data_IF_258935064266
#
_entry.id   IF_258935064266
#
_cell.length_a   1.000
_cell.length_b   1.000
_cell.length_c   1.000
_cell.angle_alpha   90.00
_cell.angle_beta   90.00
_cell.angle_gamma   90.00
#
_symmetry.space_group_name_H-M   'P 1'
#
loop_
_entity.id
_entity.type
_entity.pdbx_description
1 polymer ?
#
# COMPACT_ATOMS: atom_id res chain seq x y z
N UNK A 1 -46.98 -6.46 40.62
CA UNK A 1 -45.78 -7.25 39.85
C UNK A 1 -44.51 -6.39 40.30
N UNK A 2 -43.92 -6.77 41.10
CA UNK A 2 -43.22 -6.21 42.33
C UNK A 2 -41.77 -5.69 41.72
N UNK A 3 -41.20 -4.62 41.89
CA UNK A 3 -40.42 -3.45 41.70
C UNK A 3 -38.71 -4.56 41.21
N UNK A 4 -38.54 -5.48 41.50
CA UNK A 4 -37.48 -6.33 41.41
C UNK A 4 -37.51 -7.27 40.30
N UNK A 5 -38.58 -7.56 39.55
CA UNK A 5 -38.66 -8.40 37.81
C UNK A 5 -39.01 -7.48 36.94
N UNK A 6 -39.24 -5.96 37.25
CA UNK A 6 -38.79 -5.14 36.64
C UNK A 6 -37.03 -4.23 36.42
N UNK A 7 -36.56 -4.31 37.43
CA UNK A 7 -35.01 -4.27 37.51
C UNK A 7 -34.58 -5.43 36.83
N UNK A 8 -34.68 -6.71 36.95
CA UNK A 8 -34.74 -7.97 36.41
C UNK A 8 -34.76 -8.03 34.76
N UNK A 9 -35.56 -7.54 34.25
CA UNK A 9 -35.95 -7.68 33.17
C UNK A 9 -35.26 -6.32 32.22
N UNK A 10 -35.39 -5.29 32.84
CA UNK A 10 -34.28 -4.23 32.61
C UNK A 10 -32.89 -4.65 31.93
N UNK A 11 -32.52 -5.39 33.46
CA UNK A 11 -31.01 -6.05 33.38
C UNK A 11 -31.02 -7.09 32.52
N UNK A 12 -31.84 -7.77 32.47
CA UNK A 12 -31.87 -8.80 30.90
C UNK A 12 -32.00 -7.98 29.46
N UNK A 13 -32.99 -6.74 29.14
CA UNK A 13 -32.52 -6.68 28.10
C UNK A 13 -31.50 -5.41 27.82
N UNK A 14 -30.28 -5.32 28.76
CA UNK A 14 -29.26 -4.99 28.62
C UNK A 14 -28.29 -5.69 28.49
N UNK A 15 -28.33 -7.07 28.77
CA UNK A 15 -27.21 -7.86 27.97
C UNK A 15 -27.60 -8.06 27.13
N UNK A 16 -28.66 -8.07 26.47
CA UNK A 16 -28.91 -8.88 24.81
C UNK A 16 -28.71 -7.94 23.63
N UNK A 17 -27.79 -6.71 24.26
CA UNK A 17 -27.19 -6.24 23.36
C UNK A 17 -25.67 -5.93 23.31
N UNK A 18 -24.86 -7.14 23.46
CA UNK A 18 -24.00 -7.60 23.77
C UNK A 18 -23.47 -7.74 21.87
N UNK A 19 -23.62 -7.11 20.92
CA UNK A 19 -23.42 -7.41 19.16
C UNK A 19 -22.15 -7.80 19.55
N UNK A 20 -21.65 -9.18 19.27
CA UNK A 20 -20.54 -9.39 19.16
C UNK A 20 -19.46 -9.04 17.94
N UNK A 21 -18.82 -8.21 18.35
CA UNK A 21 -17.67 -6.94 17.35
C UNK A 21 -17.64 -8.31 16.74
N UNK A 22 -17.16 -8.12 15.20
CA UNK A 22 -17.16 -8.90 14.04
C UNK A 22 -15.61 -9.35 14.39
N UNK A 23 -15.11 -10.97 14.08
CA UNK A 23 -13.92 -10.90 14.88
C UNK A 23 -12.87 -10.03 13.59
N UNK A 24 -11.84 -8.95 14.33
CA UNK A 24 -10.96 -8.66 13.97
C UNK A 24 -9.92 -9.10 12.75
N UNK A 25 -10.04 -8.90 11.48
CA UNK A 25 -9.07 -9.31 10.86
C UNK A 25 -7.62 -9.69 11.71
N UNK A 26 -7.51 -10.89 11.02
CA UNK A 26 -5.31 -11.11 11.72
C UNK A 26 -4.50 -10.22 11.00
N UNK A 27 -5.03 -10.54 9.62
CA UNK A 27 -4.18 -9.81 7.86
C UNK A 27 -4.83 -8.99 7.16
N UNK A 28 -4.88 -7.78 6.82
CA UNK A 28 -5.27 -7.17 5.83
C UNK A 28 -3.69 -7.21 4.81
N UNK A 29 -4.25 -7.29 3.41
CA UNK A 29 -3.23 -7.10 2.25
C UNK A 29 -4.11 -6.08 1.42
N UNK A 30 -3.23 -5.49 1.30
CA UNK A 30 -3.11 -4.23 0.35
C UNK A 30 -2.70 -4.51 -0.91
N UNK A 31 -3.49 -4.44 -1.84
CA UNK A 31 -2.85 -4.49 -3.29
C UNK A 31 -2.84 -3.55 -4.51
N UNK A 32 -1.89 -2.56 -4.96
CA UNK A 32 -2.71 -1.70 -5.91
C UNK A 32 -1.92 -1.78 -6.90
N UNK A 33 -2.65 -2.01 -8.22
CA UNK A 33 -2.02 -2.51 -9.56
C UNK A 33 -2.14 -1.46 -10.16
N UNK A 34 -0.93 -0.13 -10.53
CA UNK A 34 -0.84 0.72 -11.20
C UNK A 34 -1.09 0.81 -12.51
N UNK A 35 -1.50 1.93 -13.13
CA UNK A 35 -1.12 1.75 -14.41
C UNK A 35 -2.91 0.96 -15.28
N UNK A 36 -3.30 -0.01 -14.09
CA UNK A 36 -4.17 -1.19 -14.68
C UNK A 36 -5.50 -0.35 -14.99
N UNK A 37 -6.18 -0.60 -16.40
CA UNK A 37 -7.86 0.16 -16.63
C UNK A 37 -8.30 -0.99 -16.09
N UNK A 38 -9.49 -0.20 -15.36
CA UNK A 38 -10.36 -0.91 -15.26
C UNK A 38 -11.43 -2.12 -16.25
N UNK A 39 -11.15 -1.57 -17.40
CA UNK A 39 -12.04 -2.73 -18.56
C UNK A 39 -10.75 -3.93 -18.56
N UNK A 40 -9.73 -4.12 -18.05
CA UNK A 40 -8.99 -5.31 -17.96
C UNK A 40 -9.71 -6.48 -17.21
N UNK A 41 -9.89 -6.25 -16.00
CA UNK A 41 -10.76 -7.10 -15.65
C UNK A 41 -12.11 -8.02 -16.18
N UNK A 42 -12.55 -7.69 -16.99
CA UNK A 42 -13.51 -7.79 -18.04
C UNK A 42 -12.84 -8.27 -19.34
N UNK A 43 -11.98 -7.24 -19.93
CA UNK A 43 -11.52 -7.87 -21.46
C UNK A 43 -11.02 -9.39 -21.62
N UNK A 44 -9.77 -9.42 -19.91
CA UNK A 44 -9.42 -10.33 -20.20
C UNK A 44 -10.01 -11.56 -19.14
N UNK A 45 -11.40 -11.38 -19.08
CA UNK A 45 -11.67 -12.37 -17.60
C UNK A 45 -11.18 -13.66 -18.40
N UNK A 46 -11.74 -13.88 -19.79
CA UNK A 46 -11.70 -15.66 -20.16
C UNK A 46 -9.91 -16.03 -20.04
N UNK A 47 -9.29 -15.32 -19.69
CA UNK A 47 -7.62 -15.61 -19.97
C UNK A 47 -7.39 -15.67 -18.19
N UNK A 48 -7.80 -15.25 -17.19
CA UNK A 48 -7.63 -15.54 -15.83
C UNK A 48 -7.56 -16.65 -15.60
N UNK A 49 -6.96 -17.39 -14.53
CA UNK A 49 -6.84 -18.38 -13.88
C UNK A 49 -8.01 -18.36 -12.71
N UNK A 50 -8.71 -19.53 -11.85
CA UNK A 50 -9.92 -19.45 -11.58
C UNK A 50 -9.62 -18.43 -9.94
N UNK A 51 -7.79 -18.34 -9.54
CA UNK A 51 -7.72 -17.88 -8.68
C UNK A 51 -7.66 -16.05 -8.93
N UNK A 52 -7.20 -15.12 -7.99
CA UNK A 52 -6.96 -13.68 -8.11
C UNK A 52 -8.15 -13.12 -8.74
N UNK A 53 -7.97 -12.33 -9.77
CA UNK A 53 -8.93 -11.86 -10.16
C UNK A 53 -10.57 -12.35 -10.30
N UNK A 54 -11.06 -13.46 -11.06
CA UNK A 54 -11.88 -14.42 -11.03
C UNK A 54 -12.58 -14.16 -9.26
N UNK A 55 -11.96 -15.10 -8.85
CA UNK A 55 -12.07 -15.21 -7.32
C UNK A 55 -12.36 -13.75 -6.73
N UNK A 56 -11.94 -13.04 -6.50
CA UNK A 56 -12.25 -11.28 -6.33
C UNK A 56 -13.83 -10.74 -7.19
N UNK A 57 -13.83 -11.12 -7.79
CA UNK A 57 -15.12 -10.30 -8.90
C UNK A 57 -16.11 -10.88 -8.24
N UNK A 58 -16.03 -12.54 -7.81
CA UNK A 58 -16.89 -13.69 -7.97
C UNK A 58 -17.48 -13.83 -6.32
N UNK A 59 -16.67 -13.52 -5.29
CA UNK A 59 -16.57 -13.74 -4.24
C UNK A 59 -16.52 -12.70 -2.91
N UNK A 60 -15.50 -11.51 -3.79
CA UNK A 60 -15.38 -10.24 -3.28
C UNK A 60 -16.66 -9.30 -3.40
N UNK A 61 -16.00 -8.35 -2.64
CA UNK A 61 -16.66 -6.80 -3.27
C UNK A 61 -16.16 -6.12 -3.95
N UNK A 62 -16.85 -5.36 -5.23
CA UNK A 62 -16.10 -4.50 -6.19
C UNK A 62 -17.14 -3.67 -6.15
N UNK A 63 -16.26 -2.55 -6.61
CA UNK A 63 -17.39 -1.21 -6.32
C UNK A 63 -17.29 -0.37 -7.44
N UNK A 64 -18.26 -0.45 -8.46
CA UNK A 64 -18.61 -0.29 -9.85
C UNK A 64 -18.59 0.73 -10.73
N UNK A 65 -18.59 1.95 -9.35
CA UNK A 65 -18.71 3.55 -9.92
C UNK A 65 -17.65 4.01 -8.82
N UNK A 66 -16.66 3.75 -8.85
CA UNK A 66 -15.56 4.55 -8.25
C UNK A 66 -14.14 5.82 -8.86
N UNK A 67 -15.50 6.66 -8.88
CA UNK A 67 -14.91 8.19 -9.49
C UNK A 67 -13.39 8.79 -8.90
N UNK A 68 -12.16 8.71 -9.76
CA UNK A 68 -11.47 10.12 -9.17
C UNK A 68 -11.72 11.52 -9.64
N UNK A 69 -11.76 12.45 -8.62
CA UNK A 69 -11.97 13.40 -8.80
C UNK A 69 -11.32 14.49 -9.16
N UNK A 70 -10.08 14.37 -9.20
CA UNK A 70 -8.92 15.02 -9.30
C UNK A 70 -8.08 14.97 -10.71
N UNK A 71 -7.30 15.99 -11.24
CA UNK A 71 -6.38 15.54 -11.92
C UNK A 71 -4.95 16.37 -11.60
N UNK A 72 -4.12 15.80 -12.28
CA UNK A 72 -3.32 14.90 -12.81
C UNK A 72 -3.37 13.59 -12.05
N UNK A 73 -3.64 11.85 -12.81
CA UNK A 73 -4.32 10.83 -11.72
C UNK A 73 -2.57 9.83 -12.08
N UNK A 74 -1.55 11.09 -11.84
CA UNK A 74 -0.66 10.07 -11.67
C UNK A 74 0.00 9.54 -10.56
N UNK A 75 0.94 8.30 -10.29
CA UNK A 75 1.05 7.55 -9.29
C UNK A 75 1.03 7.95 -7.93
N UNK A 76 1.88 9.02 -7.46
CA UNK A 76 1.88 9.39 -6.35
C UNK A 76 0.77 9.87 -6.10
N UNK A 77 -0.24 10.71 -6.65
CA UNK A 77 -1.15 11.38 -6.06
C UNK A 77 -2.04 10.05 -5.96
N UNK A 78 -2.80 8.76 -6.87
CA UNK A 78 -3.05 7.91 -6.83
C UNK A 78 -2.93 7.25 -5.72
N UNK A 79 -1.89 6.96 -5.28
CA UNK A 79 -1.55 6.13 -4.07
C UNK A 79 -1.48 6.72 -2.49
N UNK A 80 -1.16 8.25 -2.98
CA UNK A 80 -1.67 9.02 -1.28
C UNK A 80 -3.01 8.79 -1.27
N UNK A 81 -3.92 9.16 -2.53
CA UNK A 81 -5.47 9.21 -1.98
C UNK A 81 -6.01 7.61 -1.33
N UNK A 82 -5.76 6.62 -2.42
CA UNK A 82 -5.96 5.76 -1.67
C UNK A 82 -5.63 4.96 -0.04
N UNK A 83 -4.65 5.67 0.01
CA UNK A 83 -4.35 5.15 2.04
C UNK A 83 -4.11 6.29 2.09
N UNK A 84 -4.98 6.95 1.92
CA UNK A 84 -4.91 8.58 3.07
C UNK A 84 -6.68 8.83 3.03
N UNK A 85 -7.50 8.44 1.95
CA UNK A 85 -8.85 8.78 1.68
C UNK A 85 -8.82 9.87 1.97
N UNK A 86 -8.41 11.10 1.44
CA UNK A 86 -7.89 12.11 0.69
C UNK A 86 -7.73 12.63 -0.88
N UNK A 87 -7.84 13.81 -0.70
CA UNK A 87 -7.22 14.89 -1.87
C UNK A 87 -5.70 15.25 -1.72
N UNK A 88 -5.28 15.78 -3.02
CA UNK A 88 -4.07 16.55 -3.21
C UNK A 88 -3.99 17.31 -2.76
N UNK A 89 -5.30 18.71 -2.37
CA UNK A 89 -4.82 19.69 -1.63
C UNK A 89 -4.58 19.17 -0.07
N UNK A 90 -4.92 18.40 0.28
CA UNK A 90 -5.44 18.14 1.53
C UNK A 90 -3.81 17.12 2.27
N UNK A 91 -3.35 16.04 1.36
CA UNK A 91 -2.24 15.20 2.08
C UNK A 91 -1.01 16.01 1.19
N UNK A 92 -1.28 17.06 0.28
CA UNK A 92 0.32 17.50 -0.17
C UNK A 92 0.87 16.86 -1.38
N UNK A 93 0.29 15.61 -1.60
CA UNK A 93 1.21 15.66 -2.89
C UNK A 93 0.42 15.61 -4.37
N UNK A 94 1.18 16.83 -4.80
CA UNK A 94 0.37 17.33 -6.47
C UNK A 94 1.23 16.46 -7.67
N UNK A 95 1.63 15.32 -7.42
CA UNK A 95 2.56 14.77 -8.26
C UNK A 95 3.30 13.95 -8.45
N UNK A 96 3.84 13.65 -8.92
CA UNK A 96 5.27 12.06 -8.61
C UNK A 96 6.69 13.13 -8.33
N UNK A 97 6.36 14.56 -9.24
CA UNK A 97 7.27 15.61 -8.55
C UNK A 97 6.61 16.72 -8.99
N UNK A 98 6.87 17.79 -8.07
CA UNK A 98 5.95 18.81 -8.00
C UNK A 98 7.29 20.54 -7.19
N UNK A 99 6.61 21.56 -7.49
CA UNK A 99 6.66 22.82 -6.80
C UNK A 99 6.96 23.12 -5.44
N UNK A 100 8.06 23.31 -4.38
CA UNK A 100 7.97 23.08 -3.12
C UNK A 100 8.97 24.51 -3.06
N UNK A 101 8.87 25.21 -2.16
CA UNK A 101 9.60 26.51 -2.37
C UNK A 101 10.51 27.55 -3.20
N UNK A 102 9.87 27.17 -4.25
CA UNK A 102 10.74 27.80 -5.68
C UNK A 102 11.38 26.62 -6.36
N UNK A 103 11.47 25.04 -5.83
CA UNK A 103 12.17 24.23 -6.54
C UNK A 103 11.10 23.05 -6.73
N UNK A 104 11.92 22.46 -7.80
CA UNK A 104 11.73 20.75 -8.11
C UNK A 104 11.41 20.18 -6.99
N UNK A 105 10.58 19.30 -6.30
CA UNK A 105 11.17 18.41 -5.26
C UNK A 105 10.53 17.27 -5.82
N UNK A 106 11.29 15.94 -6.15
CA UNK A 106 10.41 14.47 -5.67
C UNK A 106 9.45 14.21 -4.91
N UNK A 107 8.04 13.83 -4.70
CA UNK A 107 7.08 13.49 -4.01
C UNK A 107 7.94 12.91 -2.23
N UNK A 108 8.43 11.84 -2.76
CA UNK A 108 9.42 11.39 -1.18
C UNK A 108 10.25 11.91 -1.43
N UNK A 109 11.01 12.80 -1.96
CA UNK A 109 12.62 12.93 -1.68
C UNK A 109 12.83 13.78 -0.30
N UNK A 110 13.86 13.33 0.44
CA UNK A 110 14.02 13.53 1.47
C UNK A 110 15.57 13.56 1.86
N UNK A 111 16.91 14.46 2.08
CA UNK A 111 17.80 14.52 1.84
C UNK A 111 18.39 14.62 3.56
N UNK A 112 17.40 14.60 4.61
CA UNK A 112 18.19 14.52 6.01
C UNK A 112 18.16 12.70 6.53
N UNK A 113 17.54 11.91 5.76
CA UNK A 113 17.91 10.50 5.62
C UNK A 113 18.57 10.05 5.04
N UNK A 114 19.22 8.81 5.15
CA UNK A 114 20.66 7.65 4.33
C UNK A 114 19.64 6.67 3.59
N UNK A 115 20.36 6.35 2.81
CA UNK A 115 20.23 4.97 2.28
C UNK A 115 19.96 3.83 3.42
N UNK A 116 19.67 2.75 3.13
CA UNK A 116 19.74 1.66 4.02
C UNK A 116 19.68 0.69 3.07
N UNK A 117 21.02 -0.21 2.45
CA UNK A 117 21.27 -1.34 1.91
C UNK A 117 21.33 -1.11 0.74
N UNK A 118 21.89 0.01 0.05
CA UNK A 118 22.40 0.94 -0.86
C UNK A 118 23.24 1.82 -0.57
N UNK A 119 24.29 1.91 -1.62
CA UNK A 119 25.43 3.39 -1.76
C UNK A 119 24.87 4.31 -2.44
N UNK A 120 23.95 4.34 -3.46
CA UNK A 120 23.06 5.23 -4.27
C UNK A 120 22.18 6.03 -3.48
N UNK A 121 21.82 6.95 -4.34
CA UNK A 121 20.79 8.25 -4.36
C UNK A 121 19.45 7.87 -4.31
N UNK A 122 19.06 6.28 -4.31
CA UNK A 122 17.28 6.08 -4.75
C UNK A 122 17.44 5.45 -2.98
N UNK A 123 17.80 5.77 -2.26
CA UNK A 123 17.70 6.05 -0.77
C UNK A 123 17.33 7.07 0.42
N UNK A 124 17.16 8.13 -0.32
CA UNK A 124 17.18 9.45 0.07
C UNK A 124 15.24 9.75 0.25
N UNK A 125 14.91 9.12 0.68
CA UNK A 125 13.56 8.69 0.35
C UNK A 125 12.39 8.76 1.89
N UNK A 126 11.47 9.61 1.90
CA UNK A 126 10.60 9.25 3.10
C UNK A 126 9.28 10.04 2.62
N UNK A 127 8.33 9.53 3.55
CA UNK A 127 6.96 10.46 3.34
C UNK A 127 7.28 11.92 3.91
N UNK A 128 7.65 12.20 4.24
CA UNK A 128 8.13 13.71 4.71
C UNK A 128 7.33 14.72 4.02
N UNK A 129 6.56 14.65 2.58
CA UNK A 129 5.81 15.65 1.36
C UNK A 129 4.40 15.09 1.74
N UNK A 130 3.91 14.12 2.87
CA UNK A 130 3.07 13.62 2.78
C UNK A 130 2.07 14.09 4.18
N UNK A 131 1.21 15.20 4.36
CA UNK A 131 0.90 15.65 5.40
C UNK A 131 -0.05 15.21 6.01
N UNK A 132 -0.56 14.12 6.04
CA UNK A 132 -1.53 13.13 6.77
C UNK A 132 -1.51 11.81 6.86
N UNK A 133 -2.33 11.10 8.03
CA UNK A 133 -2.19 10.15 8.01
C UNK A 133 -2.22 9.14 7.04
N UNK A 134 -1.59 7.40 7.14
CA UNK A 134 -2.43 6.74 5.98
C UNK A 134 -3.26 5.98 6.76
N UNK A 135 -3.89 4.85 6.40
CA UNK A 135 -4.80 3.91 7.07
C UNK A 135 -3.74 2.69 7.86
N UNK A 136 -2.60 2.64 7.78
CA UNK A 136 -1.84 1.78 8.13
C UNK A 136 -1.09 3.02 9.25
N UNK A 137 -1.17 3.94 9.55
CA UNK A 137 -0.58 5.23 10.30
C UNK A 137 -1.88 4.96 11.53
N UNK A 138 -3.02 5.25 11.16
CA UNK A 138 -4.32 4.99 11.74
C UNK A 138 -4.26 3.55 12.50
N UNK A 139 -3.96 2.33 11.81
CA UNK A 139 -4.08 1.46 12.52
C UNK A 139 -3.54 1.12 13.62
N UNK A 140 -2.25 1.85 13.33
CA UNK A 140 -0.87 1.33 14.51
C UNK A 140 -1.42 2.80 15.63
N UNK A 141 -1.86 3.89 15.43
CA UNK A 141 -2.49 4.64 16.46
C UNK A 141 -3.71 4.14 17.34
N UNK A 142 -4.53 3.26 16.37
CA UNK A 142 -5.64 2.63 17.01
C UNK A 142 -5.48 1.57 18.07
N UNK A 143 -4.37 0.98 17.29
CA UNK A 143 -3.73 -0.25 18.54
C UNK A 143 -2.37 -0.24 19.32
N UNK A 144 -2.37 0.81 19.44
CA UNK A 144 -1.65 1.67 20.53
C UNK A 144 0.32 0.72 19.85
N UNK A 145 0.50 1.05 18.71
CA UNK A 145 1.78 0.79 18.02
C UNK A 145 1.79 -1.10 18.07
N UNK A 146 0.87 -1.79 18.23
CA UNK A 146 1.19 -3.65 18.45
C UNK A 146 0.60 -3.94 17.00
N UNK A 147 0.10 -3.46 16.14
CA UNK A 147 -0.04 -3.76 14.67
C UNK A 147 1.07 -3.53 14.29
N UNK A 148 0.97 -4.21 13.12
CA UNK A 148 2.69 -4.08 11.88
C UNK A 148 1.70 -3.55 10.79
N UNK A 149 3.12 -3.10 10.20
CA UNK A 149 2.64 -2.08 8.90
C UNK A 149 4.00 -2.31 7.97
N UNK A 150 3.90 -2.95 7.10
CA UNK A 150 4.79 -3.06 5.96
C UNK A 150 4.34 -2.95 4.19
N UNK A 151 5.09 -1.87 3.91
CA UNK A 151 4.90 -1.16 2.65
C UNK A 151 6.30 -2.19 1.46
N UNK A 152 5.84 -2.51 0.80
CA UNK A 152 6.72 -2.79 -0.75
C UNK A 152 6.10 -2.58 -2.14
N UNK A 153 7.21 -2.22 -2.68
CA UNK A 153 6.93 -2.07 -4.05
C UNK A 153 8.21 -1.73 -4.97
N UNK A 154 7.96 -1.80 -6.55
CA UNK A 154 9.36 -1.27 -7.14
C UNK A 154 9.63 -0.04 -7.14
N UNK A 155 8.73 0.61 -6.98
CA UNK A 155 9.08 2.07 -7.05
C UNK A 155 9.27 2.28 -5.41
N UNK A 156 9.75 3.38 -5.06
CA UNK A 156 10.03 4.51 -4.05
C UNK A 156 8.82 5.09 -3.54
N UNK A 157 7.97 5.66 -4.38
CA UNK A 157 6.53 6.48 -3.39
C UNK A 157 5.52 5.75 -3.70
N UNK A 158 5.55 4.10 -4.55
CA UNK A 158 4.50 3.19 -4.09
C UNK A 158 4.32 2.58 -3.14
N UNK A 159 5.85 2.20 -2.19
CA UNK A 159 5.82 1.92 -1.15
C UNK A 159 5.88 2.64 0.05
N UNK A 160 6.05 4.07 -0.24
CA UNK A 160 6.37 5.04 1.06
C UNK A 160 5.58 5.49 1.14
N UNK A 161 4.23 6.39 0.42
CA UNK A 161 2.82 6.83 0.31
C UNK A 161 1.59 5.99 0.86
N UNK A 162 1.38 4.74 0.38
CA UNK A 162 1.07 3.65 1.38
C UNK A 162 1.32 3.65 2.75
N UNK A 163 2.31 3.27 3.09
CA UNK A 163 2.71 2.73 4.07
C UNK A 163 2.83 3.68 5.14
N UNK A 164 3.12 5.29 4.73
CA UNK A 164 2.96 6.30 5.79
C UNK A 164 4.32 6.38 6.83
N UNK A 165 3.94 6.91 7.89
CA UNK A 165 5.28 7.59 8.79
C UNK A 165 5.60 6.79 9.83
N UNK A 166 4.21 5.89 10.40
CA UNK A 166 4.76 5.07 11.31
C UNK A 166 4.76 3.51 11.49
N UNK A 167 5.10 3.08 9.71
CA UNK A 167 4.97 1.44 8.74
C UNK A 167 7.04 1.20 9.68
N UNK A 168 6.79 -0.13 10.25
CA UNK A 168 7.45 -0.91 10.82
C UNK A 168 8.48 -1.20 9.80
N UNK A 169 8.37 -1.04 8.08
CA UNK A 169 9.43 -1.09 7.34
C UNK A 169 8.92 -0.57 5.95
N UNK A 170 9.51 -0.24 5.07
CA UNK A 170 8.89 -0.29 3.95
C UNK A 170 10.08 -0.23 2.73
N UNK A 171 10.17 -0.92 2.31
CA UNK A 171 10.87 -1.63 0.81
C UNK A 171 10.64 -1.18 -1.00
N UNK A 172 11.63 -0.78 -1.30
CA UNK A 172 11.77 -0.54 -2.87
C UNK A 172 13.17 -0.74 -3.31
N UNK A 173 12.70 -1.17 -4.65
CA UNK A 173 13.74 -2.21 -5.62
C UNK A 173 14.55 -0.48 -6.12
N UNK A 174 16.37 -0.69 -6.12
CA UNK A 174 17.22 0.10 -6.92
C UNK A 174 17.52 -0.33 -7.41
N UNK A 175 17.10 0.10 -8.65
CA UNK A 175 17.21 -0.73 -9.80
C UNK A 175 18.98 -0.88 -10.02
N UNK A 176 19.41 0.26 -9.80
CA UNK A 176 21.26 0.02 -10.05
C UNK A 176 21.89 -0.87 -9.11
N UNK A 177 21.38 -0.77 -7.97
CA UNK A 177 22.04 -1.99 -6.69
C UNK A 177 21.47 -3.39 -7.22
N UNK A 178 20.07 -3.62 -7.70
CA UNK A 178 20.12 -4.57 -8.28
C UNK A 178 19.01 -5.78 -7.10
N UNK A 179 18.78 -4.97 -5.93
CA UNK A 179 18.21 -5.13 -4.74
C UNK A 179 16.84 -4.18 -4.18
N UNK A 180 16.28 -4.98 -2.82
CA UNK A 180 15.40 -3.80 -2.38
C UNK A 180 16.00 -3.54 -1.25
N UNK A 181 15.67 -2.16 -0.92
CA UNK A 181 16.26 -1.10 0.18
C UNK A 181 14.94 -0.08 0.82
N UNK A 182 15.85 0.24 1.58
CA UNK A 182 15.31 1.09 2.64
C UNK A 182 15.79 2.59 3.16
N UNK A 183 15.24 3.70 3.66
CA UNK A 183 16.29 4.60 4.35
C UNK A 183 16.21 4.51 5.66
N UNK A 184 16.81 5.03 5.83
CA UNK A 184 16.99 5.57 8.23
C UNK A 184 15.76 6.39 8.49
N UNK A 185 14.81 7.05 7.46
CA UNK A 185 13.76 6.72 7.90
C UNK A 185 12.84 5.88 8.93
N UNK A 186 12.94 4.89 7.97
CA UNK A 186 12.29 3.55 8.84
C UNK A 186 13.19 3.07 9.52
N UNK A 187 14.55 2.53 9.10
CA UNK A 187 15.35 1.93 10.15
C UNK A 187 16.72 1.97 9.74
N UNK A 188 17.61 1.49 10.90
CA UNK A 188 19.43 1.79 10.60
C UNK A 188 20.08 0.93 9.72
N UNK A 189 18.86 -0.71 9.29
CA UNK A 189 19.64 -1.57 8.74
C UNK A 189 18.81 -2.83 7.98
N UNK A 190 18.91 -3.17 7.18
CA UNK A 190 18.07 -4.30 6.38
C UNK A 190 17.61 -5.35 7.12
N UNK A 191 16.58 -6.27 7.60
CA UNK A 191 16.15 -7.10 8.53
C UNK A 191 16.40 -8.24 7.45
N UNK A 192 17.17 -9.19 8.51
CA UNK A 192 17.76 -10.71 7.83
C UNK A 192 16.49 -10.72 6.53
N UNK A 193 14.98 -11.50 6.80
CA UNK A 193 14.56 -11.95 5.73
C UNK A 193 14.81 -11.23 4.41
N UNK A 194 14.93 -9.49 4.07
CA UNK A 194 15.15 -9.12 2.91
C UNK A 194 16.84 -9.56 2.45
N UNK A 195 17.34 -9.12 3.70
CA UNK A 195 19.18 -9.48 3.14
C UNK A 195 19.27 -10.69 2.57
N UNK A 196 18.51 -12.03 2.94
CA UNK A 196 18.22 -13.35 2.32
C UNK A 196 17.55 -13.47 0.87
N UNK A 197 16.40 -11.98 1.23
CA UNK A 197 15.77 -12.14 -0.04
C UNK A 197 16.81 -11.81 -1.26
N UNK A 198 17.41 -10.50 -1.06
CA UNK A 198 17.90 -9.69 -2.10
C UNK A 198 19.46 -10.48 -2.27
N UNK A 199 19.93 -12.01 -1.53
CA UNK A 199 20.79 -12.57 -2.17
C UNK A 199 20.40 -13.70 -3.04
N UNK A 200 19.04 -13.72 -3.48
CA UNK A 200 18.49 -14.38 -4.36
C UNK A 200 18.78 -14.36 -5.86
N UNK A 201 19.02 -12.38 -6.28
CA UNK A 201 19.33 -12.43 -7.09
C UNK A 201 18.38 -12.03 -8.08
N UNK A 202 16.97 -12.07 -7.90
CA UNK A 202 15.73 -12.55 -9.06
C UNK A 202 15.65 -11.34 -10.08
N UNK A 203 16.47 -10.28 -9.72
CA UNK A 203 16.63 -9.62 -11.21
C UNK A 203 17.30 -9.86 -11.98
N UNK A 204 18.29 -10.36 -11.93
CA UNK A 204 19.32 -10.67 -12.65
C UNK A 204 18.91 -12.19 -13.06
N UNK A 205 18.53 -12.90 -12.14
CA UNK A 205 18.17 -14.22 -12.88
C UNK A 205 16.81 -13.76 -14.16
N UNK A 206 16.16 -13.47 -13.89
CA UNK A 206 14.98 -13.20 -14.22
C UNK A 206 15.15 -11.96 -15.87
N UNK A 207 16.07 -11.26 -15.82
CA UNK A 207 16.53 -10.16 -16.73
C UNK A 207 17.62 -11.03 -17.94
N UNK A 208 18.19 -12.74 -17.34
CA UNK A 208 19.02 -13.15 -17.98
C UNK A 208 18.54 -14.69 -18.58
N UNK A 209 16.95 -14.71 -18.54
CA UNK A 209 15.83 -15.40 -19.35
C UNK A 209 15.69 -14.63 -20.46
N UNK A 210 15.31 -15.42 -21.85
CA UNK A 210 14.02 -15.03 -22.63
C UNK A 210 12.33 -14.63 -22.63
N UNK A 211 12.26 -13.30 -22.61
CA UNK A 211 10.62 -13.15 -22.50
C UNK A 211 10.23 -13.25 -23.69
N UNK A 212 9.03 -14.48 -23.10
CA UNK A 212 7.52 -14.68 -24.26
C UNK A 212 6.97 -14.59 -23.65
N UNK A 213 5.74 -14.65 -24.18
CA UNK A 213 4.11 -14.01 -24.08
C UNK A 213 3.28 -15.20 -23.39
N UNK A 214 2.43 -14.99 -22.43
CA UNK A 214 1.87 -16.48 -21.61
C UNK A 214 0.88 -17.14 -22.88
N UNK A 215 0.67 -16.21 -23.91
CA UNK A 215 0.01 -17.36 -24.95
C UNK A 215 0.50 -16.61 -26.57
N UNK A 216 0.11 -17.19 -27.60
CA UNK A 216 0.88 -16.83 -28.34
C UNK A 216 0.33 -15.55 -28.70
N UNK A 217 1.42 -14.59 -29.63
CA UNK A 217 1.50 -13.37 -30.10
C UNK A 217 0.30 -13.02 -30.60
N UNK A 218 -0.37 -13.93 -31.26
CA UNK A 218 -1.38 -13.61 -32.32
C UNK A 218 -2.91 -13.88 -31.78
N UNK A 219 -3.06 -14.15 -30.39
CA UNK A 219 -3.83 -14.46 -29.71
C UNK A 219 -4.21 -13.01 -28.84
N UNK A 220 -3.22 -12.22 -29.23
CA UNK A 220 -3.51 -10.85 -28.19
C UNK A 220 -3.93 -9.30 -29.12
N UNK A 221 -5.23 -8.87 -29.02
CA UNK A 221 -5.99 -8.38 -29.93
C UNK A 221 -5.81 -6.62 -29.38
#
# INVERSE_FOLDING_TARGET
MNRIYRLIFILCAFCGIAQAQPERPKLVVGIVIDQMRWDYLYRYYARYGEGGFKRMLGEGFSVENCQIPYIPSVTAIGHSCVWTGSVPSIHGIAGNAFVKDGKIVNCVGDNTVKPVGSDGKAGYMSPRNLWVTTIGDELRLATNNRSKVVGVALKDRAAILPAGHHANGVYWFDDKAGRFITSTFYMDKLPEWVNKFNKRKLAEKYLSQKWETLYPIDTYQ
#
